data_IF_415235621606
#
_entry.id   IF_415235621606
#
_cell.length_a   1.000
_cell.length_b   1.000
_cell.length_c   1.000
_cell.angle_alpha   90.00
_cell.angle_beta   90.00
_cell.angle_gamma   90.00
#
_symmetry.space_group_name_H-M   'P 1'
#
loop_
_entity.id
_entity.type
_entity.pdbx_description
1 polymer ?
#
# COMPACT_ATOMS: atom_id res chain seq x y z
N UNK A 1 42.62 8.79 -55.28
CA UNK A 1 41.81 8.75 -54.18
C UNK A 1 41.41 7.18 -54.21
N UNK A 2 41.78 6.50 -53.68
CA UNK A 2 41.43 4.57 -53.52
C UNK A 2 39.90 4.63 -52.99
N UNK A 3 39.49 4.32 -53.96
CA UNK A 3 37.67 3.76 -53.60
C UNK A 3 37.79 2.38 -53.11
N UNK A 4 37.53 2.19 -51.89
CA UNK A 4 38.01 1.03 -51.17
C UNK A 4 36.30 0.01 -51.75
N UNK A 5 36.67 -1.00 -52.37
CA UNK A 5 35.65 -2.34 -52.53
C UNK A 5 35.35 -2.84 -51.19
N UNK A 6 34.02 -3.21 -50.33
CA UNK A 6 33.96 -4.08 -49.81
C UNK A 6 33.50 -5.37 -50.78
N UNK A 7 34.07 -6.43 -50.44
CA UNK A 7 33.86 -7.66 -50.88
C UNK A 7 32.18 -8.23 -50.86
N UNK A 8 32.02 -8.74 -51.36
CA UNK A 8 30.45 -9.37 -50.89
C UNK A 8 30.82 -10.50 -50.06
N UNK A 9 29.67 -11.09 -49.42
CA UNK A 9 29.75 -12.24 -48.43
C UNK A 9 30.85 -11.37 -47.25
N UNK A 10 31.31 -10.26 -47.10
CA UNK A 10 31.60 -9.84 -45.51
C UNK A 10 30.58 -9.11 -44.39
N UNK A 11 30.65 -9.97 -43.36
CA UNK A 11 30.01 -9.35 -41.88
C UNK A 11 31.01 -8.46 -41.25
N UNK A 12 30.21 -7.84 -40.47
CA UNK A 12 30.83 -6.83 -40.01
C UNK A 12 30.28 -6.18 -38.85
N UNK A 13 31.06 -6.09 -37.50
CA UNK A 13 30.35 -6.03 -36.51
C UNK A 13 30.89 -4.28 -35.96
N UNK A 14 29.61 -3.47 -35.26
CA UNK A 14 30.02 -2.65 -34.77
C UNK A 14 30.10 -2.91 -33.35
N UNK A 15 31.67 -2.08 -33.00
CA UNK A 15 31.96 -1.72 -31.92
C UNK A 15 32.07 -0.35 -31.28
N UNK A 16 31.17 0.34 -30.41
CA UNK A 16 31.10 1.75 -30.27
C UNK A 16 30.91 2.32 -31.82
N UNK A 17 31.60 3.31 -32.13
CA UNK A 17 31.55 4.26 -33.17
C UNK A 17 32.32 3.24 -34.59
N UNK A 18 32.75 2.02 -34.43
CA UNK A 18 34.46 1.78 -35.11
C UNK A 18 33.06 -0.14 -35.94
N UNK A 19 32.95 0.01 -36.99
CA UNK A 19 32.76 -1.44 -37.58
C UNK A 19 34.36 -2.34 -38.10
N UNK A 20 33.95 -3.52 -37.42
CA UNK A 20 35.26 -4.08 -37.38
C UNK A 20 34.70 -5.58 -38.57
N UNK A 21 36.00 -5.92 -39.70
CA UNK A 21 35.31 -7.28 -40.28
C UNK A 21 35.52 -8.08 -39.73
N UNK A 22 34.52 -9.46 -40.05
CA UNK A 22 34.43 -10.66 -38.97
C UNK A 22 34.53 -11.73 -39.69
N UNK A 23 35.37 -12.73 -40.02
CA UNK A 23 35.56 -13.97 -40.55
C UNK A 23 34.81 -15.13 -40.18
N UNK A 24 34.25 -15.46 -38.40
CA UNK A 24 33.69 -16.36 -38.03
C UNK A 24 32.36 -16.20 -38.02
N UNK A 25 31.80 -17.21 -37.32
CA UNK A 25 30.15 -17.45 -37.43
C UNK A 25 29.81 -16.76 -35.82
N UNK A 26 29.15 -15.69 -36.00
CA UNK A 26 28.91 -15.02 -35.37
C UNK A 26 27.86 -15.97 -33.95
N UNK A 27 28.90 -16.00 -32.23
CA UNK A 27 27.89 -16.22 -31.38
C UNK A 27 27.02 -15.30 -30.70
N UNK A 28 26.01 -14.86 -30.18
CA UNK A 28 25.45 -13.96 -29.61
C UNK A 28 25.81 -14.55 -27.70
N UNK A 29 26.20 -13.77 -27.21
CA UNK A 29 26.70 -13.90 -25.71
C UNK A 29 25.50 -13.69 -24.84
N UNK A 30 24.68 -14.03 -24.57
CA UNK A 30 23.50 -13.97 -23.70
C UNK A 30 23.58 -13.54 -22.11
N UNK A 31 25.87 -12.81 -22.11
CA UNK A 31 25.92 -12.33 -20.50
C UNK A 31 24.84 -11.19 -19.99
N UNK A 32 24.91 -10.43 -21.01
CA UNK A 32 23.63 -9.33 -21.16
C UNK A 32 22.36 -9.14 -21.67
N UNK A 33 21.70 -10.42 -21.78
CA UNK A 33 20.58 -10.09 -22.23
C UNK A 33 19.33 -9.70 -21.49
N UNK A 34 19.65 -9.79 -19.50
CA UNK A 34 18.79 -9.45 -18.58
C UNK A 34 19.08 -8.14 -19.24
N UNK A 35 20.05 -7.24 -19.43
CA UNK A 35 20.28 -5.21 -19.39
C UNK A 35 19.08 -5.10 -20.76
N UNK A 36 19.74 -5.96 -21.87
CA UNK A 36 19.52 -5.89 -22.98
C UNK A 36 17.48 -5.75 -23.10
N UNK A 37 17.14 -6.30 -22.36
CA UNK A 37 15.81 -7.08 -21.98
C UNK A 37 14.78 -5.55 -21.56
N UNK A 38 16.02 -5.10 -20.55
CA UNK A 38 15.44 -4.07 -19.65
C UNK A 38 15.37 -2.85 -20.31
N UNK A 39 16.27 -2.64 -21.08
CA UNK A 39 16.82 -1.26 -21.96
C UNK A 39 15.09 -1.26 -23.26
N UNK A 40 14.74 -2.98 -23.71
CA UNK A 40 13.98 -2.58 -24.95
C UNK A 40 12.64 -2.08 -24.12
N UNK A 41 12.62 -2.84 -22.81
CA UNK A 41 11.40 -2.36 -22.03
C UNK A 41 10.87 -1.24 -22.01
N UNK A 42 12.09 -0.61 -21.47
CA UNK A 42 11.77 0.89 -21.31
C UNK A 42 11.69 1.96 -22.51
N UNK A 43 12.13 1.12 -23.85
CA UNK A 43 12.19 1.73 -25.40
C UNK A 43 11.12 1.95 -25.89
N UNK A 44 10.21 1.09 -25.29
CA UNK A 44 8.75 0.67 -25.72
C UNK A 44 7.58 1.70 -25.09
N UNK A 45 7.98 2.32 -24.01
CA UNK A 45 7.47 3.99 -23.79
C UNK A 45 7.66 5.01 -24.92
N UNK A 46 6.83 5.10 -25.96
CA UNK A 46 6.68 6.38 -26.66
C UNK A 46 6.36 7.31 -25.79
N UNK A 47 7.36 8.70 -25.98
CA UNK A 47 6.42 9.82 -25.12
C UNK A 47 5.11 10.21 -25.08
N UNK A 48 4.37 9.96 -26.82
CA UNK A 48 2.90 9.84 -26.52
C UNK A 48 2.06 9.35 -25.56
N UNK A 49 2.18 7.78 -25.84
CA UNK A 49 1.63 7.19 -24.77
C UNK A 49 2.00 7.32 -23.17
N UNK A 50 2.93 8.20 -22.63
CA UNK A 50 3.50 8.19 -21.46
C UNK A 50 2.31 9.51 -21.34
N UNK A 51 1.89 10.23 -22.09
CA UNK A 51 1.30 11.93 -21.75
C UNK A 51 0.12 10.99 -22.13
N UNK A 52 -0.32 10.44 -22.82
CA UNK A 52 -1.92 10.23 -23.14
C UNK A 52 -2.38 9.15 -21.84
N UNK A 53 -1.70 8.51 -20.80
CA UNK A 53 -1.63 7.70 -19.83
C UNK A 53 -1.68 8.95 -18.82
N UNK A 54 -0.97 10.15 -19.02
CA UNK A 54 -1.24 10.84 -17.40
C UNK A 54 -2.59 11.87 -17.55
N UNK A 55 -2.84 12.13 -19.19
CA UNK A 55 -3.80 12.56 -19.18
C UNK A 55 -5.16 11.52 -18.95
N UNK A 56 -5.07 10.38 -19.22
CA UNK A 56 -6.22 9.83 -18.93
C UNK A 56 -6.50 9.05 -17.67
N UNK A 57 -5.38 8.91 -16.91
CA UNK A 57 -5.69 9.41 -15.21
C UNK A 57 -6.07 10.69 -14.50
N UNK A 58 -5.72 11.41 -15.48
CA UNK A 58 -6.22 12.92 -14.44
C UNK A 58 -8.01 13.12 -15.06
N UNK A 59 -8.00 12.42 -16.19
CA UNK A 59 -9.51 12.94 -16.70
C UNK A 59 -10.84 11.75 -16.05
N UNK A 60 -10.06 10.97 -15.06
CA UNK A 60 -10.49 9.49 -14.41
C UNK A 60 -10.58 10.42 -13.11
N UNK A 61 -9.95 10.68 -12.73
CA UNK A 61 -10.12 11.56 -11.21
C UNK A 61 -11.28 11.82 -11.44
N UNK A 62 -11.85 12.01 -9.99
CA UNK A 62 -12.46 13.14 -9.99
C UNK A 62 -12.17 14.29 -9.24
N UNK A 63 -12.63 15.67 -9.85
CA UNK A 63 -11.85 17.02 -8.91
C UNK A 63 -11.28 16.90 -7.53
N UNK A 64 -11.90 16.38 -6.75
CA UNK A 64 -11.63 16.44 -5.58
C UNK A 64 -10.95 15.04 -4.76
N UNK A 65 -10.55 14.19 -5.78
CA UNK A 65 -8.76 13.33 -5.39
C UNK A 65 -7.46 13.90 -5.46
N UNK A 66 -7.79 15.34 -6.15
CA UNK A 66 -6.37 15.78 -6.70
C UNK A 66 -5.42 15.64 -7.41
N UNK A 67 -5.57 14.84 -8.30
CA UNK A 67 -4.77 14.00 -9.10
C UNK A 67 -3.31 14.67 -9.52
N UNK A 68 -2.18 14.32 -9.28
CA UNK A 68 -1.15 14.44 -9.36
C UNK A 68 0.02 13.38 -10.29
N UNK A 69 1.02 14.31 -11.08
CA UNK A 69 1.65 12.99 -11.52
C UNK A 69 3.44 13.37 -11.09
N UNK A 70 4.20 12.16 -11.05
CA UNK A 70 5.66 13.03 -10.46
C UNK A 70 6.30 11.90 -11.32
N UNK A 71 7.62 12.60 -11.51
CA UNK A 71 8.40 11.72 -12.30
C UNK A 71 9.48 11.75 -11.80
N UNK A 72 10.19 10.59 -11.61
CA UNK A 72 11.62 9.64 -10.61
C UNK A 72 12.49 9.28 -11.49
N UNK A 73 13.48 10.10 -11.65
CA UNK A 73 14.72 9.57 -12.28
C UNK A 73 14.60 9.54 -13.80
N UNK A 74 13.48 10.40 -14.26
CA UNK A 74 13.69 11.14 -15.67
C UNK A 74 12.91 9.63 -16.10
N UNK A 75 12.95 8.44 -15.86
CA UNK A 75 12.38 7.28 -16.47
C UNK A 75 11.00 6.76 -15.83
N UNK A 76 10.66 7.27 -14.76
CA UNK A 76 9.48 6.42 -14.43
C UNK A 76 8.11 7.69 -14.07
N UNK A 77 7.31 7.56 -14.70
CA UNK A 77 6.09 8.36 -14.52
C UNK A 77 4.86 7.78 -13.83
N UNK A 78 4.96 8.12 -12.60
CA UNK A 78 3.84 7.41 -11.20
C UNK A 78 2.77 8.99 -11.32
N UNK A 79 1.09 8.40 -11.69
CA UNK A 79 0.10 9.10 -11.26
C UNK A 79 -0.17 8.54 -9.81
N UNK A 80 -1.01 9.66 -9.30
CA UNK A 80 -1.67 9.55 -7.89
C UNK A 80 -2.88 10.08 -7.72
N UNK A 81 -3.94 9.65 -7.15
CA UNK A 81 -5.05 10.94 -6.53
C UNK A 81 -5.44 10.07 -5.14
N UNK A 82 -6.14 10.77 -4.44
CA UNK A 82 -6.38 10.39 -3.40
C UNK A 82 -7.90 11.69 -2.90
N UNK A 83 -8.76 11.06 -1.96
CA UNK A 83 -9.83 12.18 -1.30
C UNK A 83 -8.92 12.70 -0.08
N UNK A 84 -9.02 13.87 0.10
CA UNK A 84 -8.39 14.77 1.19
C UNK A 84 -9.47 14.86 2.06
N UNK A 85 -9.11 14.40 3.68
CA UNK A 85 -9.76 14.84 4.85
C UNK A 85 -8.99 15.34 5.95
N UNK A 86 -9.83 15.46 6.54
CA UNK A 86 -9.11 16.64 8.00
C UNK A 86 -9.27 16.00 9.15
N UNK A 87 -8.45 15.39 9.78
CA UNK A 87 -8.77 14.85 11.30
C UNK A 87 -7.85 16.02 12.34
N UNK A 88 -9.02 16.73 12.62
CA UNK A 88 -7.92 17.70 13.71
C UNK A 88 -7.11 19.12 12.44
N UNK A 89 -6.28 18.87 13.29
CA UNK A 89 -5.28 20.05 12.04
C UNK A 89 -4.17 19.57 11.19
N UNK A 90 -4.39 18.14 11.11
CA UNK A 90 -3.49 17.05 10.29
C UNK A 90 -4.55 16.49 9.10
N UNK A 91 -3.46 16.81 7.60
CA UNK A 91 -4.56 16.27 6.34
C UNK A 91 -4.03 14.97 6.39
N UNK A 92 -5.13 14.46 6.36
CA UNK A 92 -4.95 12.51 5.60
C UNK A 92 -5.30 12.22 4.32
N UNK A 93 -4.60 11.50 3.83
CA UNK A 93 -5.68 10.66 2.65
C UNK A 93 -6.55 9.61 2.66
N UNK A 94 -7.63 9.20 1.93
CA UNK A 94 -8.50 8.75 1.93
C UNK A 94 -8.56 7.70 0.68
N UNK A 95 -9.07 6.48 -0.07
CA UNK A 95 -9.21 5.94 -1.73
C UNK A 95 -7.62 7.00 -2.10
N UNK A 96 -7.37 6.16 -1.85
CA UNK A 96 -6.00 6.36 -2.79
C UNK A 96 -5.59 5.21 -4.19
N UNK A 97 -5.58 6.16 -4.88
CA UNK A 97 -5.47 5.47 -6.80
C UNK A 97 -3.74 6.00 -6.76
N UNK A 98 -3.01 4.88 -7.11
CA UNK A 98 -1.99 4.94 -7.55
C UNK A 98 -1.68 4.29 -8.52
N UNK A 99 -1.15 4.88 -10.05
CA UNK A 99 -0.75 4.27 -11.34
C UNK A 99 1.00 4.31 -11.45
N UNK A 100 1.56 3.52 -12.40
CA UNK A 100 2.92 3.69 -12.99
C UNK A 100 2.67 3.85 -14.60
N UNK A 101 2.82 4.69 -14.93
CA UNK A 101 2.24 4.71 -16.64
C UNK A 101 3.09 4.15 -17.28
N UNK A 102 4.35 4.14 -16.97
CA UNK A 102 5.36 3.34 -17.80
C UNK A 102 5.24 1.98 -17.90
N UNK A 103 4.41 1.71 -17.10
CA UNK A 103 4.00 -0.28 -17.42
C UNK A 103 2.38 -0.67 -17.76
N UNK A 104 1.73 0.61 -17.97
CA UNK A 104 0.49 0.44 -18.11
C UNK A 104 -0.36 -0.36 -16.96
N UNK A 105 0.35 -0.24 -15.50
CA UNK A 105 0.12 -1.19 -14.59
C UNK A 105 -0.11 -0.02 -13.51
N UNK A 106 -2.01 -0.39 -13.06
CA UNK A 106 -2.90 0.42 -11.70
C UNK A 106 -1.86 -0.79 -10.52
N UNK A 107 -1.13 -0.29 -9.79
CA UNK A 107 -0.27 -0.26 -9.22
C UNK A 107 -1.13 -0.43 -7.80
N UNK A 108 -1.54 0.23 -7.69
CA UNK A 108 -2.34 0.37 -6.01
C UNK A 108 -3.90 0.99 -5.91
N UNK A 109 -5.06 0.44 -5.66
CA UNK A 109 -6.00 0.84 -5.15
C UNK A 109 -6.11 0.80 -3.87
N UNK A 110 -6.27 1.60 -2.77
CA UNK A 110 -6.22 1.73 -1.42
C UNK A 110 -7.77 1.92 -0.77
N UNK A 111 -8.78 1.17 -0.37
CA UNK A 111 -10.01 1.52 0.36
C UNK A 111 -9.05 1.72 1.82
N UNK A 112 -8.34 2.23 2.02
CA UNK A 112 -8.03 2.91 3.23
C UNK A 112 -8.37 4.02 3.40
N UNK A 113 -9.05 3.88 4.59
CA UNK A 113 -9.61 4.86 5.50
C UNK A 113 -8.74 6.32 5.95
N UNK A 114 -7.91 6.20 6.22
CA UNK A 114 -6.95 7.28 6.70
C UNK A 114 -5.18 6.57 6.19
N UNK A 115 -4.49 8.05 6.01
CA UNK A 115 -3.32 7.20 5.49
C UNK A 115 -2.17 8.70 5.07
N UNK A 116 -0.99 8.49 5.43
CA UNK A 116 0.25 9.61 4.84
C UNK A 116 0.71 9.23 3.82
N UNK A 117 1.12 10.51 2.96
CA UNK A 117 1.97 9.68 1.80
C UNK A 117 3.28 10.99 1.52
N UNK A 118 4.54 9.98 1.40
CA UNK A 118 5.24 10.34 1.71
C UNK A 118 6.45 10.41 0.43
N UNK A 119 6.84 11.51 0.12
CA UNK A 119 7.48 11.59 -1.86
C UNK A 119 8.89 12.11 -1.43
N UNK A 120 9.87 11.56 -1.86
CA UNK A 120 10.92 11.70 -1.93
C UNK A 120 11.57 11.55 -3.29
N UNK A 121 13.24 12.11 -3.76
CA UNK A 121 13.31 11.78 -5.03
C UNK A 121 13.46 10.44 -5.99
N UNK A 122 13.36 9.25 -5.17
CA UNK A 122 13.30 8.03 -5.87
C UNK A 122 12.61 6.98 -4.62
N UNK A 123 11.54 7.76 -4.06
CA UNK A 123 10.64 6.82 -3.36
C UNK A 123 9.12 7.43 -3.84
N UNK A 124 8.21 6.77 -3.42
CA UNK A 124 6.77 6.93 -3.09
C UNK A 124 6.60 5.85 -1.98
N UNK A 125 5.59 6.58 -1.03
CA UNK A 125 5.51 5.45 0.16
C UNK A 125 4.13 6.01 0.38
N UNK A 126 3.05 5.17 1.36
CA UNK A 126 2.19 5.16 1.46
C UNK A 126 2.31 4.86 2.98
N UNK A 127 1.71 5.27 4.13
CA UNK A 127 1.47 4.83 5.38
C UNK A 127 -0.26 5.21 6.03
N UNK A 128 -0.16 3.38 5.80
CA UNK A 128 -1.76 3.35 6.23
C UNK A 128 -1.91 3.56 7.89
N UNK A 129 -2.43 4.39 8.03
CA UNK A 129 -3.20 4.81 9.60
C UNK A 129 -4.44 4.10 9.78
N UNK A 130 -4.33 3.52 11.16
CA UNK A 130 -5.82 2.84 12.12
C UNK A 130 -6.39 4.27 12.85
N UNK A 131 -7.88 4.31 13.31
CA UNK A 131 -8.28 4.71 14.12
C UNK A 131 -8.85 3.43 14.96
N UNK A 132 -7.52 3.88 16.40
CA UNK A 132 -7.87 2.67 17.58
C UNK A 132 -8.18 4.07 18.72
N UNK A 133 -9.14 3.26 19.84
CA UNK A 133 -9.64 4.27 20.86
C UNK A 133 -10.55 3.64 21.05
N UNK A 134 -11.28 4.38 22.60
CA UNK A 134 -12.37 3.99 23.29
C UNK A 134 -13.61 5.17 24.08
N UNK A 135 -14.40 5.12 24.28
CA UNK A 135 -14.85 6.36 24.66
C UNK A 135 -15.13 7.85 24.24
N UNK A 136 -15.10 7.80 22.71
CA UNK A 136 -14.97 8.53 21.69
C UNK A 136 -13.47 9.26 21.98
N UNK A 137 -12.34 8.72 22.33
CA UNK A 137 -10.85 9.06 22.56
C UNK A 137 -9.74 8.26 21.49
N UNK A 138 -9.86 8.55 20.30
CA UNK A 138 -9.44 8.23 19.17
C UNK A 138 -8.47 8.56 18.70
N UNK A 139 -6.93 7.77 18.64
CA UNK A 139 -5.53 8.04 17.76
C UNK A 139 -5.57 7.31 16.44
N UNK A 140 -4.52 7.87 15.72
CA UNK A 140 -4.37 7.13 14.56
C UNK A 140 -3.18 6.36 14.68
N UNK A 141 -3.04 5.47 14.30
CA UNK A 141 -1.85 4.66 14.37
C UNK A 141 -1.32 3.79 12.88
N UNK A 142 0.07 3.77 13.01
CA UNK A 142 0.54 3.66 11.67
C UNK A 142 0.37 1.79 11.74
N UNK A 143 -0.50 0.97 10.54
CA UNK A 143 -0.08 0.07 10.44
C UNK A 143 0.64 -0.44 9.39
N UNK A 144 0.48 -0.42 8.39
CA UNK A 144 1.49 -0.95 7.02
C UNK A 144 1.82 0.69 6.38
N UNK A 145 3.33 0.30 6.03
CA UNK A 145 4.14 1.04 4.69
C UNK A 145 4.00 0.30 3.78
N UNK A 146 3.82 0.79 2.44
CA UNK A 146 3.72 0.48 1.20
C UNK A 146 4.63 1.91 0.22
N UNK A 147 6.16 1.00 0.00
CA UNK A 147 7.01 1.57 -0.15
C UNK A 147 7.13 1.15 -1.91
N UNK A 148 7.39 2.45 -3.31
CA UNK A 148 7.84 2.43 -4.16
C UNK A 148 9.07 3.07 -4.20
N UNK A 149 9.83 1.92 -4.56
CA UNK A 149 11.47 2.30 -4.53
C UNK A 149 12.17 2.32 -6.16
N UNK A 150 12.39 3.48 -6.65
CA UNK A 150 13.03 3.58 -7.80
C UNK A 150 14.56 3.30 -7.97
N UNK A 151 15.13 2.71 -8.86
CA UNK A 151 16.35 2.83 -9.22
C UNK A 151 17.02 3.35 -10.58
N UNK A 152 18.24 3.49 -10.49
CA UNK A 152 18.85 4.52 -11.26
C UNK A 152 19.01 3.03 -12.63
N UNK A 153 18.97 2.25 -12.33
CA UNK A 153 19.33 1.30 -13.87
C UNK A 153 18.10 0.37 -14.43
N UNK A 154 17.08 1.84 -13.81
CA UNK A 154 15.57 1.49 -14.82
C UNK A 154 14.86 0.59 -14.42
N UNK A 155 15.25 -0.01 -12.87
CA UNK A 155 14.13 -0.48 -12.11
C UNK A 155 13.34 -0.25 -10.72
N UNK A 156 12.74 -0.74 -10.54
CA UNK A 156 11.65 -0.51 -9.52
C UNK A 156 11.72 -1.24 -8.53
N UNK A 157 10.98 -1.58 -7.02
CA UNK A 157 11.10 -2.69 -6.20
C UNK A 157 9.80 -2.10 -5.37
N UNK A 158 8.62 -2.90 -5.02
CA UNK A 158 7.21 -2.56 -3.94
C UNK A 158 7.46 -3.14 -3.04
N UNK A 159 8.01 -3.02 -1.68
CA UNK A 159 8.18 -3.31 -0.71
C UNK A 159 6.22 -2.92 0.32
N UNK A 160 5.75 -3.97 1.05
CA UNK A 160 4.90 -3.94 1.95
C UNK A 160 5.74 -3.96 3.67
N UNK A 161 5.21 -3.77 4.57
CA UNK A 161 6.08 -3.76 5.56
C UNK A 161 5.02 -3.37 6.74
N UNK A 162 4.96 -4.12 7.58
CA UNK A 162 3.68 -3.99 8.89
C UNK A 162 4.51 -3.33 9.84
N UNK A 163 4.12 -1.91 10.34
CA UNK A 163 4.82 -1.05 10.96
C UNK A 163 3.90 -0.84 12.03
N UNK A 164 2.93 -1.65 12.63
CA UNK A 164 1.98 -1.68 13.81
C UNK A 164 2.44 -1.72 14.54
N UNK A 165 2.66 -0.93 16.11
CA UNK A 165 2.84 -0.61 17.00
C UNK A 165 1.60 -0.36 17.56
N UNK A 166 0.58 -1.38 18.50
CA UNK A 166 -0.82 -1.10 19.50
C UNK A 166 -0.71 -0.04 20.65
N UNK A 167 -1.82 0.73 20.13
CA UNK A 167 -1.86 1.37 22.10
C UNK A 167 -1.66 0.92 23.22
N UNK A 168 -1.37 0.97 23.94
CA UNK A 168 -0.91 0.51 25.67
C UNK A 168 -1.58 1.57 26.10
N UNK A 169 -2.65 0.73 27.31
CA UNK A 169 -3.38 0.95 28.41
C UNK A 169 -3.25 1.01 29.47
N UNK A 170 -4.15 1.55 30.65
CA UNK A 170 -3.54 1.05 31.91
C UNK A 170 -4.73 -0.40 32.10
N UNK A 171 -3.90 -1.29 32.57
CA UNK A 171 -4.11 -3.11 33.04
C UNK A 171 -5.70 -2.34 33.46
N UNK A 172 -6.35 -1.82 34.64
CA UNK A 172 -7.23 -2.04 35.64
C UNK A 172 -8.53 -1.49 34.15
N UNK A 173 -8.03 -0.32 32.96
CA UNK A 173 -9.07 0.35 32.22
C UNK A 173 -9.29 -0.63 31.53
N UNK A 174 -8.11 -1.52 30.84
CA UNK A 174 -8.63 -2.68 29.91
C UNK A 174 -9.61 -3.51 30.34
N UNK A 175 -9.33 -3.95 31.72
CA UNK A 175 -10.36 -5.16 32.44
C UNK A 175 -11.85 -4.51 32.76
N UNK A 176 -11.70 -3.34 33.13
CA UNK A 176 -13.06 -2.60 33.00
C UNK A 176 -13.57 -2.77 31.46
N UNK A 177 -13.25 -2.02 30.58
CA UNK A 177 -13.65 -2.13 29.30
C UNK A 177 -14.04 -3.46 28.88
N UNK A 178 -12.97 -4.47 29.04
CA UNK A 178 -13.48 -5.74 28.56
C UNK A 178 -14.73 -6.17 29.56
N UNK A 179 -14.98 -5.92 30.64
CA UNK A 179 -16.04 -6.16 31.55
C UNK A 179 -17.34 -5.76 31.38
N UNK A 180 -17.22 -4.31 30.82
CA UNK A 180 -18.36 -3.42 30.42
C UNK A 180 -18.87 -4.09 28.98
N UNK A 181 -17.63 -4.49 28.41
CA UNK A 181 -18.07 -4.92 26.59
C UNK A 181 -18.92 -6.04 26.89
N UNK A 182 -18.52 -7.29 27.85
CA UNK A 182 -18.96 -8.49 27.53
C UNK A 182 -20.69 -8.18 28.19
N UNK A 183 -20.95 -7.24 29.18
CA UNK A 183 -22.03 -7.13 30.56
C UNK A 183 -22.63 -6.68 28.77
N UNK A 184 -22.59 -5.13 28.51
CA UNK A 184 -23.52 -4.64 27.08
C UNK A 184 -23.77 -5.76 26.05
N UNK A 185 -22.36 -6.23 25.59
CA UNK A 185 -22.93 -7.43 24.56
C UNK A 185 -23.88 -8.25 25.30
N UNK A 186 -24.15 -8.87 26.03
CA UNK A 186 -24.86 -9.41 26.49
C UNK A 186 -26.31 -8.92 26.74
N UNK A 187 -26.98 -7.85 27.14
CA UNK A 187 -27.80 -7.05 27.17
C UNK A 187 -27.92 -6.81 25.59
N UNK A 188 -26.95 -6.85 24.57
CA UNK A 188 -27.33 -6.19 23.10
C UNK A 188 -27.88 -7.84 22.73
N UNK A 189 -27.57 -8.71 22.97
CA UNK A 189 -27.63 -10.11 22.63
C UNK A 189 -29.76 -10.19 22.72
N UNK A 190 -29.60 -9.39 23.99
CA UNK A 190 -30.56 -9.77 24.64
C UNK A 190 -31.98 -8.92 24.26
N UNK A 191 -31.51 -7.95 23.20
CA UNK A 191 -32.44 -6.81 23.25
C UNK A 191 -32.94 -5.43 23.99
N UNK A 192 -32.45 -5.82 25.13
CA UNK A 192 -32.42 -5.15 26.72
C UNK A 192 -31.98 -3.92 26.13
N UNK A 193 -31.32 -3.56 25.22
CA UNK A 193 -30.30 -2.64 24.70
C UNK A 193 -30.51 -0.98 24.67
N UNK A 194 -30.64 -0.43 25.47
CA UNK A 194 -30.81 1.39 26.02
C UNK A 194 -30.11 1.93 24.79
N UNK A 195 -31.75 2.90 24.16
CA UNK A 195 -31.26 3.66 23.58
C UNK A 195 -29.55 4.69 23.30
N UNK A 196 -29.77 4.73 24.61
CA UNK A 196 -28.48 5.60 25.29
C UNK A 196 -27.04 5.21 25.01
N UNK A 197 -27.26 4.17 24.46
CA UNK A 197 -25.70 2.83 24.12
C UNK A 197 -25.70 3.12 22.61
N UNK A 198 -26.52 3.61 21.64
CA UNK A 198 -26.45 2.98 20.37
C UNK A 198 -24.92 3.14 19.76
N UNK A 199 -24.32 4.07 20.46
CA UNK A 199 -22.82 4.23 20.09
C UNK A 199 -21.99 3.46 20.14
N UNK A 200 -22.35 2.43 21.44
CA UNK A 200 -21.72 1.37 21.79
C UNK A 200 -21.59 0.27 20.55
N UNK A 201 -22.78 -0.16 20.13
CA UNK A 201 -23.20 -0.81 19.19
C UNK A 201 -21.50 -1.07 17.44
N UNK A 202 -21.58 0.37 17.46
CA UNK A 202 -20.23 0.35 16.43
C UNK A 202 -19.00 0.16 17.18
N UNK A 203 -18.79 0.15 18.74
CA UNK A 203 -17.47 -0.08 19.33
C UNK A 203 -17.37 -1.44 19.38
N UNK A 204 -18.58 -2.15 19.60
CA UNK A 204 -18.20 -3.36 20.12
C UNK A 204 -16.92 -4.02 19.51
N UNK A 205 -16.90 -3.86 18.30
CA UNK A 205 -15.42 -4.74 17.57
C UNK A 205 -14.35 -4.57 18.06
N UNK A 206 -14.02 -3.41 18.41
CA UNK A 206 -12.95 -2.12 18.49
C UNK A 206 -12.71 -2.49 19.73
N UNK A 207 -13.90 -2.43 20.77
CA UNK A 207 -12.99 -2.66 21.89
C UNK A 207 -12.86 -4.43 22.37
N UNK A 208 -13.05 -5.06 21.48
CA UNK A 208 -12.37 -6.50 21.65
C UNK A 208 -11.00 -6.40 21.03
N UNK A 209 -10.93 -5.52 19.91
CA UNK A 209 -9.64 -5.51 19.80
C UNK A 209 -8.87 -4.87 20.40
N UNK A 210 -9.06 -3.99 21.06
CA UNK A 210 -8.32 -2.97 21.99
C UNK A 210 -7.70 -3.89 23.28
N UNK A 211 -8.46 -4.79 23.66
CA UNK A 211 -8.89 -5.46 24.61
C UNK A 211 -7.77 -6.56 24.73
N UNK A 212 -7.77 -7.61 23.24
CA UNK A 212 -6.40 -7.79 22.59
C UNK A 212 -5.57 -7.61 22.36
N UNK A 213 -5.49 -6.51 21.93
CA UNK A 213 -4.13 -5.67 21.94
C UNK A 213 -3.47 -5.59 23.37
N UNK A 214 -4.05 -5.19 24.11
CA UNK A 214 -3.47 -5.11 25.66
C UNK A 214 -3.24 -6.45 26.40
N UNK A 215 -3.78 -7.51 25.80
CA UNK A 215 -2.98 -9.29 26.34
C UNK A 215 -4.39 -9.55 26.95
N UNK A 216 -5.46 -9.55 27.33
CA UNK A 216 -6.78 -10.15 26.91
C UNK A 216 -7.11 -11.20 26.13
N UNK A 217 -6.58 -12.00 25.82
CA UNK A 217 -6.31 -13.26 24.55
C UNK A 217 -8.11 -13.56 24.19
N UNK A 218 -8.79 -13.87 25.16
CA UNK A 218 -10.02 -14.14 24.99
C UNK A 218 -10.80 -13.62 24.42
N UNK A 219 -10.92 -12.14 24.62
CA UNK A 219 -11.07 -11.11 23.47
C UNK A 219 -11.20 -11.15 21.76
N UNK A 220 -10.33 -12.15 21.30
CA UNK A 220 -10.46 -12.13 20.00
C UNK A 220 -11.44 -13.57 19.64
N UNK A 221 -11.64 -14.06 20.36
CA UNK A 221 -12.70 -14.84 20.70
C UNK A 221 -14.04 -14.57 20.41
N UNK A 222 -14.41 -13.10 20.81
CA UNK A 222 -15.68 -12.35 21.93
C UNK A 222 -15.71 -11.45 20.11
N UNK A 223 -14.26 -10.95 19.65
CA UNK A 223 -14.28 -10.24 18.42
C UNK A 223 -14.85 -11.01 17.18
N UNK A 224 -14.91 -12.08 17.05
CA UNK A 224 -14.85 -12.97 15.89
C UNK A 224 -16.53 -13.62 16.03
N UNK A 225 -16.68 -13.90 17.32
CA UNK A 225 -18.49 -14.00 17.23
C UNK A 225 -19.21 -12.85 17.47
N UNK A 226 -18.77 -11.77 17.39
CA UNK A 226 -19.31 -10.78 17.35
C UNK A 226 -19.92 -10.09 15.72
N UNK A 227 -19.61 -11.16 15.15
CA UNK A 227 -19.94 -10.69 13.42
C UNK A 227 -21.68 -11.85 13.91
N UNK A 228 -22.04 -12.47 14.73
CA UNK A 228 -23.14 -12.65 14.37
C UNK A 228 -24.50 -11.89 14.92
N UNK A 229 -24.02 -11.14 14.98
CA UNK A 229 -24.92 -9.89 15.72
C UNK A 229 -25.01 -8.58 15.45
N UNK A 230 -23.83 -8.11 14.52
CA UNK A 230 -23.32 -7.04 14.18
C UNK A 230 -24.23 -7.00 13.07
N UNK A 231 -24.77 -5.87 12.24
CA UNK A 231 -24.96 -5.06 11.08
C UNK A 231 -24.80 -4.17 10.64
N UNK A 232 -24.55 -3.45 9.37
CA UNK A 232 -24.55 -2.54 8.64
C UNK A 232 -23.06 -1.90 8.84
N UNK A 233 -22.91 -0.58 9.57
CA UNK A 233 -21.66 -0.25 9.54
C UNK A 233 -20.73 -0.70 11.02
N UNK A 234 -21.43 -1.58 11.45
CA UNK A 234 -20.90 -2.29 12.81
C UNK A 234 -19.87 -3.49 12.31
N UNK A 235 -20.63 -3.55 11.59
CA UNK A 235 -20.46 -5.01 10.62
C UNK A 235 -19.10 -4.84 10.17
N UNK A 236 -19.14 -4.06 8.92
CA UNK A 236 -18.11 -3.50 8.38
C UNK A 236 -16.53 -3.12 9.70
N UNK A 237 -17.17 -2.76 10.04
CA UNK A 237 -15.95 -2.02 11.28
C UNK A 237 -15.21 -3.47 11.98
N UNK A 238 -16.39 -4.48 12.24
CA UNK A 238 -16.31 -5.61 12.83
C UNK A 238 -14.62 -6.63 11.33
N UNK A 239 -14.59 -6.43 10.50
CA UNK A 239 -13.71 -7.12 9.63
C UNK A 239 -12.77 -6.22 9.64
N UNK A 240 -12.52 -4.94 9.50
CA UNK A 240 -11.29 -3.74 9.84
C UNK A 240 -10.83 -4.48 10.88
N UNK A 241 -11.33 -4.73 11.80
CA UNK A 241 -10.64 -4.89 13.32
C UNK A 241 -10.28 -6.60 13.41
N UNK A 242 -10.85 -7.33 12.44
CA UNK A 242 -10.14 -8.49 12.31
C UNK A 242 -8.74 -8.21 11.67
N UNK A 243 -8.93 -7.37 10.27
CA UNK A 243 -7.73 -7.31 9.74
C UNK A 243 -6.52 -6.65 10.32
N UNK A 244 -6.56 -5.82 11.38
CA UNK A 244 -5.43 -5.19 12.14
C UNK A 244 -5.30 -6.14 12.91
N UNK A 245 -6.21 -7.02 13.78
CA UNK A 245 -5.24 -8.10 14.37
C UNK A 245 -4.79 -9.03 14.13
N UNK A 246 -4.84 -9.70 12.41
CA UNK A 246 -4.07 -10.35 11.76
C UNK A 246 -3.10 -9.93 11.66
N UNK A 247 -2.80 -8.48 10.96
CA UNK A 247 -1.72 -8.18 10.98
C UNK A 247 -0.10 -7.80 11.89
N UNK A 248 -1.35 -7.20 13.24
CA UNK A 248 -0.67 -7.84 14.48
C UNK A 248 -0.19 -8.91 15.17
N UNK A 249 -0.89 -10.08 14.71
CA UNK A 249 -0.21 -11.28 15.09
C UNK A 249 0.60 -11.74 13.92
N UNK A 250 1.22 -11.50 12.54
CA UNK A 250 1.52 -11.83 11.58
C UNK A 250 3.17 -10.53 12.22
N UNK A 251 2.65 -9.68 12.86
CA UNK A 251 4.28 -8.44 13.26
C UNK A 251 4.56 -9.56 14.48
N UNK A 252 3.82 -10.40 15.29
CA UNK A 252 4.67 -11.01 16.18
C UNK A 252 5.27 -12.09 16.07
N UNK A 253 4.79 -13.19 15.07
CA UNK A 253 4.89 -14.20 14.09
C UNK A 253 6.49 -13.63 13.63
N UNK A 254 6.56 -12.81 12.84
CA UNK A 254 7.93 -12.21 12.29
C UNK A 254 8.97 -11.99 13.13
N UNK A 255 8.46 -11.30 14.53
CA UNK A 255 9.77 -11.08 15.40
C UNK A 255 9.90 -12.59 16.30
N UNK A 256 9.35 -13.05 16.65
CA UNK A 256 9.66 -14.65 17.21
C UNK A 256 10.99 -15.36 16.39
N UNK A 257 10.70 -15.32 15.00
CA UNK A 257 11.44 -15.70 14.09
C UNK A 257 12.53 -15.35 13.86
N UNK A 258 13.31 -13.90 14.07
CA UNK A 258 14.19 -13.01 13.98
C UNK A 258 15.29 -13.11 15.60
N UNK A 259 14.39 -13.94 16.34
CA UNK A 259 15.25 -14.34 17.66
C UNK A 259 15.86 -15.70 17.95
#
# INVERSE_FOLDING_TARGET
MNIWKIKRDNSYYRYGSTSILIDDQFHINENNKQTVNSIKKYSINNLKGLIDGVQEFNSFSHPEYLPENIVFLDQFVLCWSAWRDKYGSKEYYSEIDVQLINENKKIFISAVQYADIEITEKQFKIIELVPLGYDENYNLYPLQETSINFQENGTYTIAKQIIFEPPSFDKNEIEELYMRTKSLTKKFKQGIFPKQENNFQEGIAQYYLICYLNGIKESRKDLIESREYLDGSAAEWQIECLRILNKHEETIANNEYKT
#
